data_IF_663799678803
#
_entry.id   IF_663799678803
#
_cell.length_a   1.000
_cell.length_b   1.000
_cell.length_c   1.000
_cell.angle_alpha   90.00
_cell.angle_beta   90.00
_cell.angle_gamma   90.00
#
_symmetry.space_group_name_H-M   'P 1'
#
loop_
_entity.id
_entity.type
_entity.pdbx_description
1 polymer ?
#
# COMPACT_ATOMS: atom_id res chain seq x y z
N UNK A 1 -24.80 27.25 13.10
CA UNK A 1 -24.85 26.55 11.84
C UNK A 1 -23.45 25.65 12.83
N UNK A 2 -23.84 23.96 12.54
CA UNK A 2 -22.06 23.32 12.80
C UNK A 2 -21.36 22.72 12.12
N UNK A 3 -20.60 23.47 11.92
CA UNK A 3 -19.53 23.25 10.49
C UNK A 3 -18.99 21.75 11.19
N UNK A 4 -19.40 20.61 10.70
CA UNK A 4 -19.29 19.06 10.91
C UNK A 4 -17.53 19.03 10.03
N UNK A 5 -16.23 19.49 10.66
CA UNK A 5 -14.85 19.47 10.98
C UNK A 5 -15.10 18.37 11.32
N UNK A 6 -15.28 16.91 10.72
CA UNK A 6 -14.46 15.72 11.77
C UNK A 6 -14.39 15.04 10.23
N UNK A 7 -13.30 14.40 9.59
CA UNK A 7 -12.19 14.60 9.99
C UNK A 7 -11.81 14.20 8.54
N UNK A 8 -10.27 14.86 8.18
CA UNK A 8 -9.68 14.89 7.32
C UNK A 8 -9.04 13.35 7.67
N UNK A 9 -9.88 12.03 7.01
CA UNK A 9 -8.87 10.80 6.77
C UNK A 9 -7.57 11.03 6.50
N UNK A 10 -6.34 10.85 7.98
CA UNK A 10 -5.01 10.91 7.77
C UNK A 10 -4.98 9.80 6.50
N UNK A 11 -4.57 10.16 5.42
CA UNK A 11 -3.61 9.98 4.53
C UNK A 11 -2.74 9.55 5.34
N UNK A 12 -2.14 8.82 5.81
CA UNK A 12 -0.91 8.57 6.80
C UNK A 12 0.23 8.45 5.46
N UNK A 13 0.36 10.04 5.18
CA UNK A 13 2.13 9.77 4.95
C UNK A 13 2.95 8.77 3.81
N UNK A 14 2.83 8.43 2.59
CA UNK A 14 3.11 7.76 1.94
C UNK A 14 4.58 8.53 1.63
N UNK A 15 5.15 8.27 2.65
CA UNK A 15 6.25 9.44 3.05
C UNK A 15 7.16 8.52 3.55
N UNK A 16 8.33 7.67 2.80
CA UNK A 16 9.83 7.41 3.50
C UNK A 16 9.68 6.15 3.77
N UNK A 17 9.14 5.00 3.83
CA UNK A 17 9.46 3.88 4.30
C UNK A 17 9.52 3.09 3.22
N UNK A 18 10.65 2.15 3.06
CA UNK A 18 11.16 1.01 1.72
C UNK A 18 10.50 0.23 2.29
N UNK A 19 9.74 -0.07 3.06
CA UNK A 19 8.82 -1.06 3.71
C UNK A 19 7.57 -1.01 3.75
N UNK A 20 6.57 -1.43 3.01
CA UNK A 20 5.36 -1.49 3.72
C UNK A 20 5.17 -1.85 5.28
N UNK A 21 4.34 -1.65 5.86
CA UNK A 21 3.35 -1.43 7.35
C UNK A 21 2.64 -2.84 6.85
N UNK A 22 2.45 -3.47 7.89
CA UNK A 22 1.76 -4.60 8.43
C UNK A 22 0.14 -4.14 8.21
N UNK A 23 -0.01 -2.93 8.75
CA UNK A 23 -1.96 -2.28 8.44
C UNK A 23 -1.75 -1.69 6.64
N UNK A 24 -1.17 -1.48 5.91
CA UNK A 24 -1.11 -0.78 4.55
C UNK A 24 -1.25 -2.40 3.74
N UNK A 25 -0.18 -3.47 4.32
CA UNK A 25 -0.22 -4.73 3.89
C UNK A 25 -2.16 -5.26 4.40
N UNK A 26 -2.56 -5.37 5.43
CA UNK A 26 -3.70 -5.65 5.67
C UNK A 26 -5.20 -4.86 4.93
N UNK A 27 -4.98 -3.31 4.84
CA UNK A 27 -6.16 -2.99 4.09
C UNK A 27 -5.58 -3.28 2.57
N UNK A 28 -5.02 -3.49 1.91
CA UNK A 28 -4.78 -3.77 0.49
C UNK A 28 -4.99 -5.43 0.07
N UNK A 29 -4.99 -6.01 1.65
CA UNK A 29 -5.29 -7.75 1.30
C UNK A 29 -7.05 -7.24 1.43
N UNK A 30 -7.47 -6.99 2.15
CA UNK A 30 -8.92 -6.52 2.51
C UNK A 30 -9.54 -6.24 1.28
N UNK A 31 -9.27 -5.24 0.23
CA UNK A 31 -9.41 -5.01 -1.11
C UNK A 31 -9.19 -6.08 -1.98
N UNK A 32 -8.46 -7.01 -2.09
CA UNK A 32 -7.97 -7.99 -2.52
C UNK A 32 -8.77 -9.07 -2.84
N UNK A 33 -9.42 -9.28 -1.14
CA UNK A 33 -10.34 -10.11 -0.78
C UNK A 33 -12.05 -9.33 -1.10
N UNK A 34 -12.48 -8.45 -0.78
CA UNK A 34 -13.52 -7.68 -1.35
C UNK A 34 -14.05 -7.71 -2.89
N UNK A 35 -12.46 -7.67 -3.71
CA UNK A 35 -12.51 -7.81 -5.52
C UNK A 35 -13.00 -8.78 -5.53
N UNK A 36 -12.47 -10.81 -5.11
CA UNK A 36 -12.57 -11.68 -5.08
C UNK A 36 -13.64 -12.50 -4.72
N UNK A 37 -15.04 -11.52 -4.25
CA UNK A 37 -16.08 -11.68 -3.79
C UNK A 37 -16.32 -12.17 -2.41
N UNK A 38 -14.99 -11.43 -1.58
CA UNK A 38 -15.23 -11.98 -0.12
C UNK A 38 -15.36 -13.56 0.20
N UNK A 39 -14.59 -14.39 -1.03
CA UNK A 39 -14.19 -16.08 -0.84
C UNK A 39 -13.13 -16.04 0.15
N UNK A 40 -13.76 -16.74 1.38
CA UNK A 40 -12.71 -17.42 2.26
C UNK A 40 -12.13 -18.27 2.10
N UNK A 41 -10.61 -18.24 2.66
CA UNK A 41 -9.90 -19.48 2.06
C UNK A 41 -8.30 -18.57 1.61
N UNK A 42 -8.65 -17.63 1.10
CA UNK A 42 -7.40 -16.26 0.53
C UNK A 42 -6.59 -15.79 1.07
N UNK A 43 -7.54 -15.40 2.50
CA UNK A 43 -7.15 -14.32 3.02
C UNK A 43 -5.06 -14.24 3.26
N UNK A 44 -4.50 -15.16 2.98
CA UNK A 44 -2.82 -15.26 3.50
C UNK A 44 -2.28 -15.38 1.81
N UNK A 45 -2.83 -15.69 0.39
CA UNK A 45 -2.63 -15.46 -0.34
C UNK A 45 -2.58 -14.03 -0.81
N UNK A 46 -4.18 -13.52 -0.74
CA UNK A 46 -4.35 -11.57 -0.48
C UNK A 46 -3.38 -11.25 0.13
N UNK A 47 -2.71 -11.20 1.69
CA UNK A 47 -1.74 -10.88 1.87
C UNK A 47 -0.59 -10.74 1.57
N UNK A 48 -0.38 -11.71 0.92
CA UNK A 48 1.13 -12.24 0.38
C UNK A 48 0.92 -11.24 -1.08
N UNK A 49 0.13 -11.24 -1.61
CA UNK A 49 -0.17 -10.16 -2.94
C UNK A 49 -0.10 -9.06 -2.78
N UNK A 50 -0.93 -8.42 -1.43
CA UNK A 50 -1.01 -7.04 -0.83
C UNK A 50 0.72 -6.67 -0.99
N UNK A 51 0.97 -7.10 -0.02
CA UNK A 51 2.79 -7.03 0.74
C UNK A 51 3.53 -7.40 -1.13
N UNK A 52 3.41 -7.81 -1.95
CA UNK A 52 4.35 -7.39 -2.72
C UNK A 52 3.93 -6.45 -4.03
N UNK A 53 2.96 -5.95 -4.15
CA UNK A 53 2.12 -5.04 -4.58
C UNK A 53 2.61 -3.57 -4.15
N UNK A 54 2.77 -3.81 -3.05
CA UNK A 54 2.69 -2.40 -1.99
C UNK A 54 4.58 -2.08 -1.84
N UNK A 55 5.25 -3.17 -2.40
CA UNK A 55 6.80 -3.32 -2.00
C UNK A 55 7.46 -2.81 -3.56
N UNK A 56 6.62 -3.42 -4.76
CA UNK A 56 6.97 -2.87 -5.90
C UNK A 56 5.89 -1.46 -6.29
N UNK A 57 5.36 -1.03 -5.56
CA UNK A 57 4.97 0.51 -5.94
C UNK A 57 6.24 1.09 -4.94
N UNK A 58 6.83 0.81 -3.92
CA UNK A 58 7.72 1.60 -2.68
C UNK A 58 8.80 1.71 -4.04
N UNK A 59 9.05 0.59 -4.59
CA UNK A 59 10.19 0.83 -5.13
C UNK A 59 10.45 1.41 -6.57
N UNK A 60 8.78 1.60 -7.07
CA UNK A 60 8.75 2.56 -8.28
C UNK A 60 8.50 3.93 -8.12
N UNK A 61 8.45 4.31 -6.93
CA UNK A 61 8.56 5.70 -6.54
C UNK A 61 9.98 6.39 -5.73
N UNK A 62 10.51 5.36 -5.60
CA UNK A 62 12.12 5.61 -5.46
C UNK A 62 12.78 6.17 -6.86
N UNK A 63 12.87 6.90 -7.20
CA UNK A 63 13.77 7.38 -8.74
C UNK A 63 15.11 6.29 -8.49
N UNK A 64 15.37 5.16 -8.97
CA UNK A 64 16.22 4.48 -8.61
C UNK A 64 17.38 5.17 -9.25
N UNK A 65 18.60 5.64 -8.60
CA UNK A 65 19.35 6.62 -9.64
C UNK A 65 20.30 6.01 -10.01
N UNK A 66 19.79 6.51 -11.78
CA UNK A 66 20.61 5.68 -13.08
C UNK A 66 21.73 6.12 -12.40
N UNK A 67 22.51 5.44 -12.41
CA UNK A 67 24.05 5.28 -12.22
C UNK A 67 24.22 5.56 -13.62
N UNK A 68 24.76 7.00 -13.84
CA UNK A 68 24.98 7.67 -15.16
C UNK A 68 26.29 7.44 -14.83
N UNK A 69 26.52 6.47 -16.05
CA UNK A 69 27.86 5.94 -15.96
C UNK A 69 28.60 7.19 -16.99
N UNK A 70 29.70 8.23 -15.90
CA UNK A 70 30.34 8.89 -16.48
C UNK A 70 30.72 8.42 -17.51
N UNK A 71 31.13 8.55 -18.95
CA UNK A 71 32.24 8.73 -19.35
C UNK A 71 31.83 8.72 -21.06
#
# INVERSE_FOLDING_TARGET
>A
MVEGHHGRVEGKERSQHTWPTRDEIAKRAYELYLGRSATPGHALDDWLEAERQLRAEVDVQVPRPTRSKRR
#
